data_IF_106943193957
#
_entry.id   IF_106943193957
#
_cell.length_a   1.000
_cell.length_b   1.000
_cell.length_c   1.000
_cell.angle_alpha   90.00
_cell.angle_beta   90.00
_cell.angle_gamma   90.00
#
_symmetry.space_group_name_H-M   'P 1'
#
loop_
_entity.id
_entity.type
_entity.pdbx_description
1 polymer ?
#
# COMPACT_ATOMS: atom_id res chain seq x y z
N UNK A 1 9.58 0.39 -0.29
CA UNK A 1 10.83 0.82 -0.63
C UNK A 1 11.63 0.22 0.07
N UNK A 2 12.98 0.53 0.16
CA UNK A 2 14.45 -0.98 0.28
C UNK A 2 14.98 -0.28 1.19
N UNK A 3 15.28 -0.98 2.41
CA UNK A 3 16.26 -0.73 3.61
C UNK A 3 17.84 -0.26 2.99
N UNK A 4 18.28 -0.63 1.60
CA UNK A 4 19.28 -0.72 1.11
C UNK A 4 19.60 0.57 0.10
N UNK A 5 18.66 1.50 -0.38
CA UNK A 5 18.76 2.41 -0.58
C UNK A 5 17.27 3.73 0.22
N UNK A 6 19.06 4.43 1.23
CA UNK A 6 18.45 4.99 2.06
C UNK A 6 17.91 6.13 1.84
N UNK A 7 18.35 6.67 0.99
CA UNK A 7 18.15 8.37 0.39
C UNK A 7 16.81 8.17 0.01
N UNK A 8 16.27 7.30 -1.40
CA UNK A 8 14.97 7.02 -1.52
C UNK A 8 14.09 6.38 -1.20
N UNK A 9 14.52 5.82 0.24
CA UNK A 9 14.03 5.56 1.41
C UNK A 9 12.74 6.53 2.13
N UNK A 10 14.24 7.63 2.85
CA UNK A 10 13.81 8.74 3.24
C UNK A 10 12.98 9.51 2.48
N UNK A 11 12.78 9.53 1.03
CA UNK A 11 12.18 9.80 0.05
C UNK A 11 10.88 9.67 0.03
N UNK A 12 10.39 8.55 0.06
CA UNK A 12 9.08 7.74 0.72
C UNK A 12 8.52 8.01 1.83
N UNK A 13 9.43 8.00 2.87
CA UNK A 13 8.59 8.41 4.05
C UNK A 13 8.44 10.11 4.68
N UNK A 14 9.31 10.27 4.15
CA UNK A 14 8.86 12.14 3.96
C UNK A 14 7.23 12.25 3.34
N UNK A 15 7.77 11.71 2.02
CA UNK A 15 5.95 12.06 1.14
C UNK A 15 5.19 11.10 1.95
N UNK A 16 5.13 9.89 2.82
CA UNK A 16 3.93 9.62 3.23
C UNK A 16 3.71 10.71 4.63
N UNK A 17 4.88 11.06 5.31
CA UNK A 17 4.55 11.80 6.81
C UNK A 17 3.77 13.21 6.06
N UNK A 18 3.98 13.64 4.62
CA UNK A 18 3.43 14.74 4.13
C UNK A 18 1.96 14.44 3.76
N UNK A 19 1.63 13.58 3.62
CA UNK A 19 0.15 12.72 2.96
C UNK A 19 -0.87 12.69 4.22
N UNK A 20 -2.00 13.84 3.42
CA UNK A 20 -2.92 14.20 4.61
C UNK A 20 -4.06 12.94 4.32
N UNK A 21 -3.86 11.91 5.37
CA UNK A 21 -4.73 10.49 5.18
C UNK A 21 -3.72 9.57 5.64
N UNK A 22 -4.17 8.26 5.53
CA UNK A 22 -3.96 6.80 6.04
C UNK A 22 -2.59 6.59 4.79
N UNK A 23 -1.35 6.07 5.28
CA UNK A 23 -0.27 5.96 4.56
C UNK A 23 0.50 4.47 4.84
N UNK A 24 0.63 3.37 3.80
CA UNK A 24 1.08 2.86 4.06
C UNK A 24 2.18 2.52 3.40
N UNK A 25 3.64 2.35 3.92
CA UNK A 25 5.02 1.94 3.58
C UNK A 25 5.44 0.69 3.75
N UNK A 26 5.44 -0.59 2.59
CA UNK A 26 5.78 -1.26 2.99
C UNK A 26 7.34 -1.28 2.56
N UNK A 27 8.12 -1.86 3.11
CA UNK A 27 10.41 -1.47 2.97
C UNK A 27 10.34 -3.43 3.29
N UNK A 28 11.19 -3.24 2.26
CA UNK A 28 12.25 -4.51 1.82
C UNK A 28 13.39 -4.53 2.50
N UNK A 29 12.95 -5.58 3.63
CA UNK A 29 14.69 -5.32 4.69
C UNK A 29 14.98 -6.73 4.38
N UNK A 30 16.60 -6.81 3.96
CA UNK A 30 17.01 -8.29 3.83
C UNK A 30 17.70 -8.75 4.97
N UNK A 31 16.95 -9.92 5.77
CA UNK A 31 17.54 -10.40 6.98
C UNK A 31 18.67 -11.31 6.79
N UNK A 32 19.99 -10.92 7.36
CA UNK A 32 21.18 -11.53 6.91
C UNK A 32 21.05 -12.58 7.82
N UNK A 33 20.16 -13.17 9.18
CA UNK A 33 20.73 -14.28 9.42
C UNK A 33 20.21 -15.53 8.90
N UNK A 34 18.59 -15.10 8.37
CA UNK A 34 17.13 -16.08 8.37
C UNK A 34 16.72 -16.23 6.89
N UNK A 35 17.19 -14.78 6.21
CA UNK A 35 16.79 -14.74 4.55
C UNK A 35 17.44 -15.24 3.73
N UNK A 36 16.31 -15.84 2.82
CA UNK A 36 16.42 -16.85 1.40
C UNK A 36 17.40 -15.84 0.75
N UNK A 37 17.48 -14.67 0.90
CA UNK A 37 18.27 -13.58 -0.39
C UNK A 37 18.80 -12.71 0.54
N UNK A 38 20.13 -12.85 0.31
CA UNK A 38 20.92 -11.36 0.49
C UNK A 38 21.17 -9.97 -0.41
N UNK A 39 21.32 -9.04 0.17
CA UNK A 39 21.32 -7.56 -0.57
C UNK A 39 21.63 -6.97 -1.59
N UNK A 40 22.92 -8.06 -2.09
CA UNK A 40 22.92 -7.64 -3.84
C UNK A 40 21.87 -8.45 -4.45
N UNK A 41 21.20 -9.65 -4.17
CA UNK A 41 19.99 -10.33 -4.72
C UNK A 41 18.91 -9.29 -5.32
N UNK A 42 18.37 -8.66 -4.11
CA UNK A 42 17.63 -7.27 -3.99
C UNK A 42 17.79 -6.07 -5.20
N UNK A 43 19.22 -5.84 -4.86
CA UNK A 43 19.87 -4.32 -5.64
C UNK A 43 19.26 -4.77 -7.14
N UNK A 44 19.95 -6.13 -7.35
CA UNK A 44 19.61 -6.46 -8.49
C UNK A 44 18.33 -6.30 -9.63
N UNK A 45 17.46 -7.00 -8.24
CA UNK A 45 15.72 -6.69 -8.98
C UNK A 45 15.24 -5.59 -8.77
N UNK A 46 15.05 -4.76 -8.01
CA UNK A 46 14.56 -3.72 -7.26
C UNK A 46 15.00 -2.36 -8.47
N UNK A 47 13.69 -1.66 -8.81
CA UNK A 47 13.50 -0.72 -9.49
C UNK A 47 12.83 0.59 -8.63
N UNK A 48 12.93 1.64 -9.17
CA UNK A 48 12.56 3.12 -8.63
C UNK A 48 11.27 2.82 -9.73
N UNK A 49 10.22 3.56 -9.29
CA UNK A 49 8.78 3.78 -10.39
C UNK A 49 9.10 5.55 -11.06
N UNK A 50 9.52 5.51 -12.14
CA UNK A 50 9.52 6.73 -13.08
C UNK A 50 7.99 7.69 -13.13
N UNK A 51 8.74 8.56 -13.62
CA UNK A 51 7.61 9.26 -13.57
C UNK A 51 6.53 9.26 -14.54
N UNK A 52 6.81 7.93 -15.38
CA UNK A 52 5.44 7.22 -16.05
C UNK A 52 4.51 6.75 -15.54
N UNK A 53 4.59 6.34 -13.92
CA UNK A 53 3.41 6.44 -13.50
C UNK A 53 2.46 6.71 -12.96
N UNK A 54 1.11 6.74 -13.31
CA UNK A 54 -0.25 7.52 -12.48
C UNK A 54 -0.33 7.20 -11.22
N UNK A 55 0.16 7.81 -10.59
CA UNK A 55 -0.62 7.34 -8.87
C UNK A 55 -2.03 7.36 -8.74
N UNK A 56 -2.41 7.85 -9.64
CA UNK A 56 -3.88 8.03 -9.13
C UNK A 56 -4.80 7.17 -9.66
N UNK A 57 -4.35 6.06 -10.20
CA UNK A 57 -5.03 4.65 -11.30
C UNK A 57 -4.74 3.75 -9.58
N UNK A 58 -5.69 3.80 -9.36
CA UNK A 58 -5.85 2.82 -7.74
C UNK A 58 -5.73 1.08 -8.83
N UNK A 59 -6.01 1.01 -9.89
CA UNK A 59 -6.37 -0.74 -10.22
C UNK A 59 -4.97 -0.48 -11.09
N UNK A 60 -4.47 0.01 -11.40
CA UNK A 60 -2.91 0.06 -12.38
C UNK A 60 -2.01 0.13 -11.14
N UNK A 61 -1.91 0.93 -10.48
CA UNK A 61 -1.01 1.04 -8.97
C UNK A 61 -1.25 -0.56 -8.15
N UNK A 62 -2.40 -1.45 -7.98
CA UNK A 62 -2.63 -2.39 -7.72
C UNK A 62 -1.53 -3.60 -8.39
N UNK A 63 -2.02 -3.79 -9.61
CA UNK A 63 -1.49 -4.54 -10.51
C UNK A 63 0.01 -4.56 -10.56
N UNK A 64 0.46 -3.32 -10.63
CA UNK A 64 2.06 -2.76 -10.50
C UNK A 64 2.92 -3.29 -8.94
N UNK A 65 1.74 -3.38 -7.95
CA UNK A 65 2.61 -3.79 -6.20
C UNK A 65 2.51 -5.52 -6.75
N UNK A 66 1.35 -5.99 -6.80
CA UNK A 66 1.00 -7.48 -7.02
C UNK A 66 1.58 -8.07 -8.08
N UNK A 67 2.36 -7.51 -8.96
CA UNK A 67 3.51 -8.37 -10.07
C UNK A 67 4.48 -9.02 -9.48
N UNK A 68 4.73 -10.19 -10.01
CA UNK A 68 5.39 -11.24 -9.47
C UNK A 68 6.07 -11.39 -10.91
N UNK A 69 7.45 -11.34 -10.35
CA UNK A 69 8.80 -11.03 -11.08
C UNK A 69 9.62 -11.00 -11.18
N UNK A 70 10.83 -10.79 -12.20
CA UNK A 70 12.34 -10.55 -11.67
C UNK A 70 12.31 -9.42 -11.53
N UNK A 71 11.53 -8.75 -10.75
CA UNK A 71 11.66 -6.77 -10.96
C UNK A 71 10.56 -6.90 -10.04
N UNK A 72 11.19 -5.86 -8.67
CA UNK A 72 10.31 -5.72 -7.84
C UNK A 72 10.44 -3.95 -7.91
N UNK A 73 9.03 -3.44 -8.33
CA UNK A 73 9.19 -2.05 -8.13
C UNK A 73 9.04 -1.78 -6.67
N UNK A 74 10.08 -0.40 -6.51
CA UNK A 74 9.40 0.52 -5.45
C UNK A 74 9.35 2.17 -5.55
N UNK A 75 8.43 2.60 -4.55
CA UNK A 75 8.29 4.19 -4.62
C UNK A 75 7.06 4.46 -4.81
N UNK A 76 6.25 5.30 -5.01
CA UNK A 76 5.06 5.82 -4.61
C UNK A 76 4.07 4.90 -5.43
N UNK A 77 3.23 3.82 -4.96
CA UNK A 77 2.46 3.21 -6.06
C UNK A 77 1.23 3.81 -6.17
N UNK A 78 0.31 4.47 -5.13
CA UNK A 78 -0.81 5.44 -5.54
C UNK A 78 -1.00 6.44 -4.19
N UNK A 79 -1.84 7.39 -4.50
CA UNK A 79 -2.25 8.24 -3.82
C UNK A 79 -3.68 9.09 -3.90
N UNK A 80 -4.86 8.79 -3.12
CA UNK A 80 -5.75 9.45 -3.37
C UNK A 80 -6.03 11.05 -1.90
N UNK A 81 -7.04 12.08 -2.27
CA UNK A 81 -7.10 13.00 -1.34
C UNK A 81 -8.70 12.96 -1.15
N UNK A 82 -8.93 11.75 -0.47
CA UNK A 82 -9.92 11.37 -0.20
C UNK A 82 -10.28 12.24 1.25
N UNK A 83 -10.70 12.25 1.56
CA UNK A 83 -11.71 12.95 3.25
C UNK A 83 -10.92 11.61 4.74
N UNK A 84 -10.03 12.55 5.25
CA UNK A 84 -10.00 12.04 6.81
C UNK A 84 -10.64 11.68 7.47
N UNK A 85 -10.51 10.87 8.79
CA UNK A 85 -11.04 10.84 9.72
C UNK A 85 -10.89 11.95 10.45
N UNK A 86 -11.80 12.41 11.56
CA UNK A 86 -13.04 12.86 11.49
C UNK A 86 -13.43 13.95 10.57
N UNK A 87 -13.27 14.23 9.64
CA UNK A 87 -13.56 15.49 8.77
C UNK A 87 -14.91 15.06 7.61
N UNK A 88 -14.90 13.95 7.36
CA UNK A 88 -16.10 13.27 7.31
C UNK A 88 -16.70 13.12 8.54
N UNK A 89 -17.96 13.79 8.82
CA UNK A 89 -18.62 13.26 10.14
C UNK A 89 -19.40 11.95 9.97
N UNK A 90 -19.01 10.76 10.52
CA UNK A 90 -19.77 9.45 10.88
C UNK A 90 -20.53 10.46 11.03
N UNK A 91 -22.04 10.20 10.63
CA UNK A 91 -23.25 10.13 11.44
C UNK A 91 -23.61 9.08 11.62
N UNK A 92 -23.60 8.57 12.98
CA UNK A 92 -24.17 7.39 13.65
C UNK A 92 -25.52 7.27 13.85
N UNK A 93 -26.11 8.04 13.46
CA UNK A 93 -27.68 8.61 13.50
C UNK A 93 -27.71 8.06 11.92
N UNK A 94 -27.37 8.17 10.85
CA UNK A 94 -27.81 7.21 9.95
C UNK A 94 -27.53 5.97 9.97
N UNK A 95 -28.79 5.48 9.63
CA UNK A 95 -28.81 3.75 10.07
C UNK A 95 -27.81 3.82 8.61
N UNK A 96 -26.84 2.92 9.03
CA UNK A 96 -25.98 2.23 8.21
C UNK A 96 -26.89 0.85 8.24
N UNK A 97 -27.82 0.86 7.07
CA UNK A 97 -28.87 0.16 6.76
C UNK A 97 -28.25 -1.45 6.17
N UNK A 98 -27.84 -2.27 7.38
CA UNK A 98 -27.55 -3.53 7.12
C UNK A 98 -28.57 -3.96 6.75
N UNK A 99 -28.60 -4.23 5.43
CA UNK A 99 -29.93 -5.08 4.89
C UNK A 99 -30.10 -5.99 5.86
N UNK A 100 -31.12 -6.53 6.07
CA UNK A 100 -31.41 -7.59 7.02
C UNK A 100 -31.11 -9.12 6.29
N UNK A 101 -31.28 -9.24 4.97
CA UNK A 101 -31.16 -10.41 3.86
C UNK A 101 -29.43 -10.56 4.11
N UNK A 102 -28.17 -9.59 3.93
CA UNK A 102 -26.84 -9.81 4.39
C UNK A 102 -26.75 -10.11 5.46
N UNK A 103 -27.28 -10.18 6.29
CA UNK A 103 -26.82 -9.92 7.88
C UNK A 103 -27.49 -11.86 7.66
N UNK A 104 -28.76 -12.36 7.64
CA UNK A 104 -28.85 -13.35 7.43
C UNK A 104 -28.43 -14.46 6.58
N UNK A 105 -27.65 -13.89 5.49
CA UNK A 105 -26.73 -14.77 4.69
C UNK A 105 -25.50 -15.33 5.13
N UNK A 106 -24.73 -13.91 5.94
CA UNK A 106 -23.90 -14.18 6.65
C UNK A 106 -23.91 -14.95 7.76
N UNK A 107 -24.46 -15.01 8.52
CA UNK A 107 -25.03 -15.86 9.62
C UNK A 107 -24.80 -17.61 9.27
N UNK A 108 -25.31 -17.47 7.90
CA UNK A 108 -25.72 -18.68 7.78
C UNK A 108 -24.44 -19.54 6.90
N UNK A 109 -23.55 -18.54 6.54
CA UNK A 109 -21.46 -19.25 5.97
C UNK A 109 -21.76 -19.21 7.30
N UNK A 110 -21.19 -18.77 7.98
CA UNK A 110 -20.81 -19.19 9.35
C UNK A 110 -20.91 -20.07 10.13
N UNK A 111 -22.66 -21.31 9.96
CA UNK A 111 -22.71 -22.02 10.37
C UNK A 111 -22.90 -23.42 9.46
#
# INVERSE_FOLDING_TARGET
GFAGDLDFLAEIIAAGIKHRGFALIDIIQPCVTFGVHQTPWYKDKIYRLQNDHNPGDRDAALKKAAATGDKIATGIFYINNKPIFPEKEINLTENFGTDKKVLTELEKSFS
#
